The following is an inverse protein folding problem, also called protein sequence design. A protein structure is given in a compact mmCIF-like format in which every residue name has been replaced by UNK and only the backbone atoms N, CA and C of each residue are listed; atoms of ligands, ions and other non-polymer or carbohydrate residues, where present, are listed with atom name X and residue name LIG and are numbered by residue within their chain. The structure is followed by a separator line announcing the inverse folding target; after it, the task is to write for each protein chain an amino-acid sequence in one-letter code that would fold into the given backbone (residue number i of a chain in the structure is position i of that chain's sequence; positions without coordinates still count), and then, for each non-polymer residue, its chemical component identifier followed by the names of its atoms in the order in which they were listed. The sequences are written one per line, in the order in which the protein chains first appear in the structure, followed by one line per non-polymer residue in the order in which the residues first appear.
data_IF_067829534701
#
_entry.id   IF_067829534701
#
_cell.length_a   1.000
_cell.length_b   1.000
_cell.length_c   1.000
_cell.angle_alpha   90.00
_cell.angle_beta   90.00
_cell.angle_gamma   90.00
#
_symmetry.space_group_name_H-M   'P 1'
#
loop_
_entity.id
_entity.type
_entity.pdbx_description
1 polymer ?
#
# COMPACT_ATOMS: atom_id res chain seq x y z
N UNK A 1 -6.01 -2.99 -2.30
CA UNK A 1 -6.70 -4.74 -2.44
C UNK A 1 -8.47 -4.29 -1.72
N UNK A 2 -9.29 -5.13 -2.09
CA UNK A 2 -10.56 -5.25 -1.53
C UNK A 2 -11.17 -6.69 -1.67
N UNK A 3 -11.90 -6.62 -0.64
CA UNK A 3 -13.05 -7.86 -0.30
C UNK A 3 -14.09 -6.95 0.25
N UNK A 4 -15.18 -8.11 -0.56
CA UNK A 4 -16.42 -7.71 0.54
C UNK A 4 -16.97 -6.09 0.24
N UNK A 5 -16.72 -5.44 -0.56
CA UNK A 5 -16.99 -3.87 -0.67
C UNK A 5 -16.02 -3.49 0.08
N UNK A 6 -15.27 -3.45 1.35
CA UNK A 6 -13.84 -3.01 1.66
C UNK A 6 -12.59 -2.83 1.30
N UNK A 7 -12.08 -1.61 1.45
CA UNK A 7 -10.37 -1.57 1.40
C UNK A 7 -9.63 -1.91 1.91
N UNK A 8 -8.36 -2.67 2.06
CA UNK A 8 -7.91 -2.86 3.07
C UNK A 8 -6.51 -1.36 2.68
N UNK A 9 -6.25 -0.71 4.14
CA UNK A 9 -5.55 0.55 4.51
C UNK A 9 -4.36 -0.35 5.62
N UNK A 10 -3.57 0.42 5.08
CA UNK A 10 -2.19 0.34 6.08
C UNK A 10 -1.58 1.14 6.97
N UNK A 11 -1.36 1.61 8.02
CA UNK A 11 -1.05 2.35 8.95
C UNK A 11 0.99 1.99 8.92
N UNK A 12 1.77 3.39 8.39
CA UNK A 12 2.70 3.10 8.14
C UNK A 12 3.70 3.17 9.74
N UNK A 13 4.82 2.81 9.80
CA UNK A 13 5.07 2.71 11.23
C UNK A 13 5.89 4.12 11.32
N UNK A 14 6.08 4.73 12.56
CA UNK A 14 6.29 6.21 12.59
C UNK A 14 7.91 6.46 12.76
N UNK A 15 8.87 5.30 12.28
CA UNK A 15 10.14 5.65 12.22
C UNK A 15 10.89 5.43 10.90
N UNK A 16 10.03 4.73 10.16
CA UNK A 16 10.60 4.52 8.82
C UNK A 16 9.56 4.89 7.73
N UNK A 17 9.77 4.65 6.61
CA UNK A 17 8.99 4.63 5.56
C UNK A 17 8.95 6.46 4.63
N UNK A 18 8.18 6.36 3.83
CA UNK A 18 7.65 7.28 2.96
C UNK A 18 7.01 8.47 4.00
N UNK A 19 5.80 7.87 4.02
CA UNK A 19 5.01 8.57 5.15
C UNK A 19 4.96 8.04 6.49
N UNK A 20 5.49 8.35 7.05
CA UNK A 20 5.46 7.82 8.63
C UNK A 20 4.21 8.19 9.39
N UNK A 21 3.40 7.00 9.80
CA UNK A 21 2.53 7.41 10.29
C UNK A 21 1.23 7.71 10.31
N UNK A 22 1.05 7.69 8.56
CA UNK A 22 0.05 7.59 7.79
C UNK A 22 -0.66 6.53 7.31
N UNK A 23 -1.91 6.36 7.09
CA UNK A 23 -2.35 5.53 6.42
C UNK A 23 -2.23 5.39 5.04
N UNK A 24 -1.82 4.66 4.28
CA UNK A 24 -1.78 4.21 2.86
C UNK A 24 -2.38 2.75 2.15
N UNK A 25 -1.85 2.78 1.02
CA UNK A 25 -2.32 1.44 0.20
C UNK A 25 -0.71 0.64 0.73
N UNK A 26 -1.20 -0.31 0.81
CA UNK A 26 0.31 -1.60 0.90
C UNK A 26 0.84 -1.64 -1.02
N UNK A 27 1.81 -2.02 -0.79
CA UNK A 27 3.25 -1.80 -2.09
C UNK A 27 4.64 -1.78 -1.16
N UNK A 28 5.38 -2.04 -2.42
CA UNK A 28 6.91 -1.40 -1.96
C UNK A 28 7.42 -1.78 -3.46
N UNK A 29 8.85 -1.79 -3.51
CA UNK A 29 9.34 -1.48 -4.65
C UNK A 29 9.80 -2.85 -5.75
N UNK A 30 10.12 -2.58 -6.78
CA UNK A 30 10.55 -4.12 -8.17
C UNK A 30 11.99 -3.92 -7.88
N UNK A 31 12.35 -5.22 -7.17
CA UNK A 31 14.05 -5.79 -7.40
C UNK A 31 14.46 -5.72 -9.00
N UNK A 32 15.84 -5.50 -8.72
CA UNK A 32 16.12 -6.34 -10.37
C UNK A 32 15.92 -7.71 -10.29
N UNK A 33 15.49 -7.98 -11.85
CA UNK A 33 15.60 -9.16 -12.42
C UNK A 33 13.78 -10.09 -12.09
N UNK A 34 13.36 -9.08 -11.03
CA UNK A 34 11.80 -9.44 -10.41
C UNK A 34 10.78 -8.75 -11.58
N UNK A 35 9.79 -9.75 -12.37
CA UNK A 35 8.91 -9.04 -12.75
C UNK A 35 7.85 -8.48 -12.20
N UNK A 36 6.68 -7.13 -12.77
CA UNK A 36 5.77 -6.50 -11.82
C UNK A 36 5.03 -7.35 -10.83
N UNK A 37 4.50 -8.23 -10.92
CA UNK A 37 3.63 -9.19 -11.05
C UNK A 37 4.23 -9.61 -9.82
N UNK A 38 5.12 -10.02 -10.28
CA UNK A 38 6.30 -11.29 -8.89
C UNK A 38 6.21 -10.64 -7.87
N UNK A 39 7.26 -8.93 -8.54
CA UNK A 39 7.12 -7.78 -7.50
C UNK A 39 6.20 -7.50 -6.39
N UNK A 40 5.37 -7.53 -6.89
CA UNK A 40 3.54 -7.29 -6.01
C UNK A 40 3.27 -8.53 -5.10
N UNK A 41 3.18 -9.68 -5.82
CA UNK A 41 3.01 -10.74 -4.83
C UNK A 41 4.36 -11.06 -3.73
N UNK A 42 5.31 -11.01 -4.10
CA UNK A 42 6.34 -10.84 -3.00
C UNK A 42 6.18 -9.60 -1.95
N UNK A 43 5.86 -8.56 -2.51
CA UNK A 43 5.77 -7.63 -1.16
C UNK A 43 4.08 -7.87 -0.72
N UNK A 44 3.49 -8.21 -1.07
CA UNK A 44 2.16 -8.46 -0.08
C UNK A 44 2.33 -9.44 0.53
N UNK A 45 3.04 -10.66 0.43
CA UNK A 45 3.67 -12.03 1.24
C UNK A 45 4.28 -11.22 2.56
N UNK A 46 4.87 -10.47 2.35
CA UNK A 46 5.98 -9.67 3.02
C UNK A 46 5.64 -9.10 4.05
N UNK A 47 4.75 -7.92 3.65
CA UNK A 47 3.97 -7.20 4.12
C UNK A 47 2.67 -7.14 4.78
N UNK A 48 1.61 -8.30 4.31
CA UNK A 48 0.53 -8.75 4.55
C UNK A 48 0.45 -10.26 5.30
N UNK A 49 1.07 -10.88 5.03
CA UNK A 49 1.39 -12.11 5.29
C UNK A 49 0.76 -13.23 4.01
N UNK A 50 1.58 -14.36 4.42
CA UNK A 50 1.06 -15.53 3.84
C UNK A 50 -0.68 -16.10 3.42
N UNK A 51 -0.98 -15.75 4.37
CA UNK A 51 -2.70 -16.06 4.23
C UNK A 51 -3.23 -15.51 3.85
N UNK A 52 -3.27 -14.19 3.46
CA UNK A 52 -3.53 -13.00 2.55
C UNK A 52 -4.33 -13.74 1.00
N UNK A 53 -4.92 -14.05 0.26
CA UNK A 53 -5.24 -15.01 -1.10
C UNK A 53 -5.80 -13.83 -1.97
N UNK A 54 -4.83 -13.43 -3.09
CA UNK A 54 -5.38 -12.72 -4.11
C UNK A 54 -5.63 -13.68 -5.27
N UNK A 55 -7.20 -13.14 -5.51
CA UNK A 55 -8.10 -14.17 -6.93
C UNK A 55 -8.00 -13.24 -7.82
N UNK A 56 -7.68 -12.00 -7.68
CA UNK A 56 -7.84 -11.06 -8.88
C UNK A 56 -6.85 -10.04 -8.71
N UNK A 57 -5.95 -9.84 -9.99
CA UNK A 57 -4.38 -8.80 -9.98
C UNK A 57 -5.11 -8.04 -11.48
N UNK A 58 -5.34 -6.78 -11.52
CA UNK A 58 -5.34 -6.33 -12.42
C UNK A 58 -4.79 -5.43 -12.27
N UNK A 59 -3.83 -4.47 -13.64
CA UNK A 59 -2.96 -3.32 -14.06
C UNK A 59 -4.19 -2.10 -14.00
N UNK A 60 -3.93 -0.94 -13.35
CA UNK A 60 -5.07 -0.14 -12.99
C UNK A 60 -4.39 1.56 -13.74
N UNK A 61 -3.25 1.47 -13.37
CA UNK A 61 -2.66 3.06 -13.11
C UNK A 61 -1.09 3.29 -13.10
N UNK A 62 -0.89 4.29 -13.62
CA UNK A 62 0.82 4.86 -13.06
C UNK A 62 0.91 6.16 -12.81
N UNK A 63 2.06 6.85 -11.61
CA UNK A 63 1.75 8.02 -11.67
C UNK A 63 3.39 8.07 -10.94
N UNK A 64 3.92 9.46 -10.34
CA UNK A 64 5.09 9.50 -9.92
C UNK A 64 5.70 10.32 -8.85
N UNK A 65 6.16 10.71 -8.18
CA UNK A 65 6.41 11.72 -7.34
C UNK A 65 7.93 11.74 -6.92
N UNK A 66 8.33 12.52 -6.39
CA UNK A 66 9.69 12.72 -5.51
C UNK A 66 9.67 12.95 -4.01
N UNK A 67 9.85 11.84 -3.12
CA UNK A 67 9.99 12.21 -1.70
C UNK A 67 11.02 11.99 -0.87
N UNK A 68 10.86 12.18 0.31
CA UNK A 68 11.73 11.87 1.28
C UNK A 68 11.43 10.58 2.18
N UNK A 69 12.61 9.21 1.58
CA UNK A 69 12.30 8.39 2.36
C UNK A 69 13.15 8.59 4.19
N UNK A 70 12.02 8.07 5.30
CA UNK A 70 13.37 7.99 6.42
C UNK A 70 13.45 6.30 6.54
N UNK A 71 14.84 6.27 6.52
CA UNK A 71 15.28 4.86 7.31
C UNK A 71 15.04 4.62 8.84
N UNK A 72 14.93 3.09 9.28
CA UNK A 72 15.15 3.31 10.54
C UNK A 72 15.78 3.49 11.89
N UNK A 73 17.02 3.91 10.99
CA UNK A 73 18.46 3.94 11.76
C UNK A 73 18.25 5.93 11.69
N UNK A 74 17.15 6.64 11.19
CA UNK A 74 16.76 8.26 10.88
C UNK A 74 17.57 8.73 9.91
N UNK A 75 17.86 8.24 9.35
CA UNK A 75 18.87 8.79 7.80
C UNK A 75 17.54 9.22 7.04
N UNK A 76 17.55 9.50 6.16
CA UNK A 76 17.04 10.28 4.83
C UNK A 76 17.45 10.42 3.71
N UNK A 77 16.72 9.97 2.84
CA UNK A 77 16.98 9.64 1.26
C UNK A 77 16.07 10.62 -0.05
N UNK A 78 16.38 11.36 -0.55
CA UNK A 78 15.12 11.69 -1.61
C UNK A 78 15.19 10.79 -2.54
N UNK A 79 14.12 10.36 -2.70
CA UNK A 79 14.03 9.47 -3.78
C UNK A 79 12.93 9.83 -4.86
N UNK A 80 12.79 9.24 -6.44
CA UNK A 80 12.06 9.66 -7.27
C UNK A 80 11.39 8.47 -7.36
N UNK A 81 9.89 8.21 -7.10
CA UNK A 81 9.00 6.96 -6.73
C UNK A 81 8.02 7.01 -8.16
N UNK A 82 8.05 5.58 -9.20
CA UNK A 82 7.08 5.52 -10.15
C UNK A 82 6.25 4.65 -9.46
N UNK A 83 4.55 5.08 -9.23
CA UNK A 83 4.02 3.93 -8.77
C UNK A 83 3.20 3.03 -9.62
N UNK A 84 2.79 2.04 -9.95
CA UNK A 84 2.88 1.13 -10.52
C UNK A 84 1.17 0.32 -10.07
N UNK A 85 0.36 1.00 -9.95
CA UNK A 85 -1.40 0.55 -8.79
C UNK A 85 -1.81 -0.66 -9.58
N UNK A 86 -2.52 -1.29 -8.83
CA UNK A 86 -2.70 -2.32 -9.16
C UNK A 86 -3.94 -2.67 -8.27
N UNK A 87 -5.77 -3.07 -9.47
CA UNK A 87 -6.65 -3.22 -8.62
C UNK A 87 -6.68 -5.04 -8.11
N UNK A 88 -6.82 -5.29 -7.13
CA UNK A 88 -6.71 -6.30 -6.22
C UNK A 88 -7.53 -6.88 -5.48
N UNK A 89 -8.12 -8.20 -5.78
CA UNK A 89 -9.16 -8.74 -4.80
C UNK A 89 -8.79 -9.74 -4.13
N UNK A 90 -9.02 -9.75 -2.74
CA UNK A 90 -9.14 -10.86 -1.71
C UNK A 90 -10.09 -11.84 -1.54
N UNK A 91 -9.67 -12.89 -1.79
CA UNK A 91 -10.23 -14.02 -1.36
C UNK A 91 -11.07 -14.36 0.40
N UNK A 92 -9.87 -13.53 1.06
CA UNK A 92 -10.12 -13.62 2.84
C UNK A 92 -9.93 -12.06 3.18
N UNK A 93 -9.44 -11.98 4.30
CA UNK A 93 -9.21 -10.47 5.31
C UNK A 93 -8.01 -10.87 6.11
N UNK A 94 -7.77 -12.14 6.13
CA UNK A 94 -6.63 -12.49 7.09
C UNK A 94 -5.17 -11.91 6.44
N UNK A 95 -5.03 -10.80 7.61
CA UNK A 95 -3.48 -10.11 7.52
C UNK A 95 -2.64 -10.08 8.46
N UNK A 96 -1.38 -10.37 8.40
CA UNK A 96 -0.65 -10.39 9.19
C UNK A 96 0.58 -9.51 8.80
N UNK A 97 0.82 -8.23 9.10
CA UNK A 97 1.68 -6.98 9.33
C UNK A 97 2.71 -7.29 9.83
N UNK A 98 4.11 -6.41 8.79
CA UNK A 98 5.21 -6.67 9.38
C UNK A 98 5.63 -5.28 10.03
N UNK A 99 6.96 -5.22 10.10
CA UNK A 99 7.62 -4.44 10.89
C UNK A 99 7.38 -2.85 9.96
N UNK A 100 7.33 -3.08 8.72
CA UNK A 100 7.00 -1.61 8.23
C UNK A 100 5.59 -0.74 8.40
N UNK A 101 4.73 -1.50 9.12
CA UNK A 101 3.12 -1.09 9.26
C UNK A 101 3.11 -1.35 10.84
N UNK A 102 2.18 -0.52 11.45
CA UNK A 102 1.68 -0.47 12.97
C UNK A 102 0.48 -0.71 12.99
N UNK A 103 -0.68 -0.72 12.24
CA UNK A 103 -1.81 -1.24 11.93
C UNK A 103 -2.94 -1.40 10.65
N UNK A 104 -3.60 -2.23 10.42
CA UNK A 104 -4.50 -1.93 9.36
C UNK A 104 -5.61 -2.41 9.65
N UNK A 105 -6.97 -2.09 9.01
CA UNK A 105 -7.73 -1.51 8.62
C UNK A 105 -8.79 -1.65 7.26
N UNK A 106 -9.89 -2.68 7.48
CA UNK A 106 -10.77 -2.93 5.99
C UNK A 106 -11.52 -2.00 6.54
N UNK A 107 -11.58 -0.68 5.30
CA UNK A 107 -12.66 0.55 5.21
C UNK A 107 -13.97 0.42 4.63
N UNK A 108 -14.87 0.48 4.34
CA UNK A 108 -15.74 0.64 3.75
C UNK A 108 -15.60 2.48 2.98
N UNK A 109 -15.95 2.93 1.64
CA UNK A 109 -15.61 3.66 0.81
C UNK A 109 -15.96 4.77 1.75
N UNK A 110 -17.27 4.82 2.34
CA UNK A 110 -17.85 5.76 3.24
C UNK A 110 -17.26 5.87 4.50
N UNK A 111 -16.39 5.45 4.98
CA UNK A 111 -15.42 5.41 6.22
C UNK A 111 -13.84 6.01 5.44
N UNK A 112 -13.86 6.29 4.73
CA UNK A 112 -12.31 6.63 4.03
C UNK A 112 -12.05 7.68 4.51
N UNK A 113 -12.40 8.96 4.54
CA UNK A 113 -12.32 10.30 4.61
C UNK A 113 -12.16 10.39 5.96
N UNK A 114 -12.36 9.66 6.53
CA UNK A 114 -12.04 9.64 8.61
C UNK A 114 -10.72 9.36 8.69
N UNK A 115 -9.52 8.91 7.82
CA UNK A 115 -8.37 8.00 8.29
C UNK A 115 -7.33 9.52 7.80
N UNK A 116 -6.75 9.71 8.53
CA UNK A 116 -5.34 10.46 8.08
C UNK A 116 -4.45 9.24 6.64
N UNK A 117 -5.05 9.89 5.57
CA UNK A 117 -4.46 9.35 4.24
C UNK A 117 -3.24 10.21 3.72
N UNK A 118 -2.08 9.34 3.24
CA UNK A 118 -1.05 10.21 3.24
C UNK A 118 -1.57 10.86 1.39
N UNK A 119 -0.78 11.59 0.73
CA UNK A 119 -0.89 12.19 -0.28
C UNK A 119 -0.95 11.73 -1.15
N UNK A 120 -0.34 10.38 -1.48
CA UNK A 120 -0.66 9.48 -2.90
C UNK A 120 -1.44 8.60 -2.99
N UNK A 121 -2.08 8.07 -1.67
CA UNK A 121 -3.13 7.04 -1.34
C UNK A 121 -4.28 8.35 -1.56
N UNK A 122 -4.46 9.40 -1.12
CA UNK A 122 -5.73 10.07 -1.03
C UNK A 122 -5.72 10.46 -2.97
N UNK A 123 -4.81 10.68 -3.47
CA UNK A 123 -5.00 11.22 -4.96
C UNK A 123 -5.19 10.01 -5.45
N UNK A 124 -5.00 8.58 -5.23
CA UNK A 124 -5.41 7.35 -5.58
C UNK A 124 -6.62 7.18 -5.55
N UNK A 125 -6.82 7.48 -4.20
CA UNK A 125 -9.01 7.13 -4.47
C UNK A 125 -9.41 7.75 -4.66
N UNK A 126 -8.86 9.48 -4.97
CA UNK A 126 -9.87 10.63 -5.33
C UNK A 126 -9.99 10.02 -6.98
N UNK A 127 -9.00 9.44 -7.73
CA UNK A 127 -8.98 9.09 -9.36
C UNK A 127 -9.73 7.91 -9.31
N UNK A 128 -9.97 6.69 -7.94
CA UNK A 128 -10.75 5.83 -8.25
C UNK A 128 -12.14 6.49 -7.90
N UNK A 129 -12.72 7.21 -7.44
CA UNK A 129 -14.24 7.93 -7.23
C UNK A 129 -14.69 7.56 -5.95
N UNK A 130 -13.68 6.89 -4.79
CA UNK A 130 -14.02 6.61 -3.65
C UNK A 130 -13.88 7.84 -2.62
N UNK A 131 -12.97 9.30 -3.09
CA UNK A 131 -13.17 10.06 -2.07
C UNK A 131 -13.75 11.62 -3.08
#
# INVERSE_FOLDING_TARGET
IQNDGAYLLCKMADDRGVFPGQWALSGGGVEPGERIEEALRREIREELGEQLLLTEITPWTFSDDIRTKTYADGRKEEIYMIYLTFDCVSANREVKINEEFQDYAWVKPEDLVHYDLNVATRKTLRLKGLL
#
